data_IF_439052877427
#
_entry.id   IF_439052877427
#
_cell.length_a   1.000
_cell.length_b   1.000
_cell.length_c   1.000
_cell.angle_alpha   90.00
_cell.angle_beta   90.00
_cell.angle_gamma   90.00
#
_symmetry.space_group_name_H-M   'P 1'
#
loop_
_entity.id
_entity.type
_entity.pdbx_description
1 polymer ?
#
# COMPACT_ATOMS: atom_id res chain seq x y z
N UNK A 1 17.66 5.55 -1.33
CA UNK A 1 16.44 5.56 -2.43
C UNK A 1 15.17 6.35 -1.92
N UNK A 2 14.72 7.30 -2.08
CA UNK A 2 13.33 7.96 -1.28
C UNK A 2 12.54 7.27 -1.69
N UNK A 3 11.57 6.77 -0.77
CA UNK A 3 10.06 6.33 -1.18
C UNK A 3 9.29 7.47 -1.79
N UNK A 4 8.49 7.09 -2.67
CA UNK A 4 7.57 7.73 -3.39
C UNK A 4 7.10 9.13 -2.28
N UNK A 5 7.21 10.56 -2.65
CA UNK A 5 6.43 11.09 -1.79
C UNK A 5 5.50 11.39 -1.88
N UNK A 6 4.02 10.89 -0.88
CA UNK A 6 2.97 10.90 -0.44
C UNK A 6 2.27 12.44 -0.31
N UNK A 7 1.65 12.45 -0.07
CA UNK A 7 0.13 11.83 0.11
C UNK A 7 -0.45 11.65 -1.47
N UNK A 8 -0.96 10.35 -2.24
CA UNK A 8 -1.27 10.13 -2.71
C UNK A 8 -3.23 10.01 -2.83
N UNK A 9 -3.88 10.76 -3.93
CA UNK A 9 -5.42 10.32 -3.69
C UNK A 9 -5.81 9.56 -5.21
N UNK A 10 -6.90 9.11 -4.42
CA UNK A 10 -7.75 8.28 -5.61
C UNK A 10 -8.60 9.38 -6.72
N UNK A 11 -8.59 9.88 -8.18
CA UNK A 11 -9.48 10.46 -9.05
C UNK A 11 -10.75 9.87 -8.95
N UNK A 12 -11.28 10.71 -8.53
CA UNK A 12 -13.25 11.22 -9.22
C UNK A 12 -13.35 10.69 -10.18
N UNK A 13 -12.78 10.48 -11.23
CA UNK A 13 -12.90 10.39 -12.90
C UNK A 13 -11.77 9.34 -13.13
N UNK A 14 -12.47 8.13 -14.06
CA UNK A 14 -11.71 6.86 -14.26
C UNK A 14 -11.05 7.54 -15.31
N UNK A 15 -9.23 7.60 -15.63
CA UNK A 15 -8.78 7.53 -16.76
C UNK A 15 -8.65 6.50 -17.46
N UNK A 16 -8.91 6.75 -18.77
CA UNK A 16 -8.86 6.32 -19.62
C UNK A 16 -7.50 6.09 -21.15
N UNK A 17 -7.15 4.81 -21.88
CA UNK A 17 -5.94 4.81 -22.19
C UNK A 17 -6.29 5.04 -23.58
N UNK A 18 -5.62 5.16 -25.00
CA UNK A 18 -6.03 4.97 -25.99
C UNK A 18 -6.46 4.13 -26.62
N UNK A 19 -6.72 2.99 -25.70
CA UNK A 19 -7.53 1.90 -26.04
C UNK A 19 -8.90 1.89 -25.72
N UNK A 20 -9.39 3.27 -24.72
CA UNK A 20 -10.71 3.33 -24.41
C UNK A 20 -10.81 2.15 -23.04
N UNK A 21 -9.65 1.74 -22.53
CA UNK A 21 -9.82 1.14 -21.21
C UNK A 21 -9.93 2.21 -20.16
N UNK A 22 -10.86 2.04 -19.11
CA UNK A 22 -11.27 2.98 -18.20
C UNK A 22 -11.08 2.12 -16.79
N UNK A 23 -10.45 3.05 -16.32
CA UNK A 23 -9.82 2.26 -14.56
C UNK A 23 -9.72 3.21 -13.40
N UNK A 24 -9.64 3.14 -12.10
CA UNK A 24 -10.03 4.16 -10.99
C UNK A 24 -8.02 4.44 -11.29
N UNK A 25 -8.00 5.50 -10.98
CA UNK A 25 -6.44 5.92 -11.07
C UNK A 25 -5.85 6.65 -9.70
N UNK A 26 -4.78 6.69 -9.89
CA UNK A 26 -4.50 6.98 -8.00
C UNK A 26 -3.33 7.74 -8.65
N UNK A 27 -2.86 9.17 -8.27
CA UNK A 27 -2.55 10.24 -8.57
C UNK A 27 -1.70 11.05 -7.53
N UNK A 28 -0.65 11.90 -7.75
CA UNK A 28 -0.12 12.45 -7.11
C UNK A 28 -0.52 14.20 -7.54
N UNK A 29 -0.59 15.35 -6.83
CA UNK A 29 -1.04 16.26 -6.96
C UNK A 29 0.12 16.81 -7.92
N UNK A 30 1.29 16.79 -7.34
CA UNK A 30 2.22 17.74 -8.46
C UNK A 30 3.02 16.93 -9.32
N UNK A 31 2.85 15.40 -9.45
CA UNK A 31 3.58 14.25 -10.11
C UNK A 31 2.34 14.03 -11.55
N UNK A 32 1.07 13.85 -10.63
CA UNK A 32 -0.31 13.72 -12.10
C UNK A 32 -0.35 11.92 -11.65
N UNK A 33 -0.82 11.45 -12.60
CA UNK A 33 -1.35 9.56 -12.32
C UNK A 33 -0.09 8.82 -12.38
N UNK A 34 -0.04 7.98 -11.08
CA UNK A 34 1.23 7.21 -10.79
C UNK A 34 0.61 5.93 -11.17
N UNK A 35 -0.79 5.46 -10.91
CA UNK A 35 -0.93 3.84 -10.84
C UNK A 35 -2.14 4.39 -11.72
N UNK A 36 -2.59 3.44 -12.66
CA UNK A 36 -4.23 2.97 -13.38
C UNK A 36 -4.32 1.66 -13.09
N UNK A 37 -5.44 1.35 -12.12
CA UNK A 37 -6.10 -0.14 -11.93
C UNK A 37 -6.84 -0.45 -12.84
N UNK A 38 -6.60 -1.18 -14.14
CA UNK A 38 -6.58 -1.53 -14.91
C UNK A 38 -7.94 -2.82 -14.43
N UNK A 39 -9.10 -3.51 -15.01
CA UNK A 39 -9.89 -4.29 -15.07
C UNK A 39 -10.64 -4.86 -16.02
N UNK A 40 -10.97 -5.50 -16.56
CA UNK A 40 -12.00 -5.92 -17.57
C UNK A 40 -13.33 -5.36 -16.89
N UNK A 41 -13.77 -4.75 -16.98
CA UNK A 41 -15.12 -4.01 -16.44
C UNK A 41 -16.40 -5.34 -16.66
N UNK A 42 -16.35 -6.20 -17.07
CA UNK A 42 -17.31 -7.86 -17.98
C UNK A 42 -16.76 -8.94 -17.09
N UNK A 43 -15.74 -8.94 -16.39
CA UNK A 43 -15.18 -9.94 -15.50
C UNK A 43 -14.70 -9.33 -14.32
N UNK A 44 -14.02 -8.28 -13.99
CA UNK A 44 -13.69 -7.15 -12.85
C UNK A 44 -15.05 -6.62 -11.96
N UNK A 45 -15.49 -7.16 -10.59
CA UNK A 45 -16.26 -6.38 -10.29
C UNK A 45 -15.86 -5.15 -9.46
N UNK A 46 -16.08 -3.80 -10.12
CA UNK A 46 -15.63 -2.49 -9.81
C UNK A 46 -15.36 -2.35 -8.33
N UNK A 47 -15.90 -3.06 -7.66
CA UNK A 47 -15.84 -2.27 -6.05
C UNK A 47 -14.24 -2.89 -5.57
N UNK A 48 -13.54 -3.44 -6.54
CA UNK A 48 -12.11 -4.43 -6.09
C UNK A 48 -11.27 -3.43 -6.31
N UNK A 49 -11.39 -2.44 -7.29
CA UNK A 49 -10.63 -1.83 -8.15
C UNK A 49 -10.48 -0.42 -7.52
N UNK A 50 -11.21 -0.06 -6.65
CA UNK A 50 -11.90 1.47 -5.81
C UNK A 50 -10.89 0.98 -4.83
N UNK A 51 -11.29 -0.28 -4.49
CA UNK A 51 -10.35 -0.80 -3.03
C UNK A 51 -8.58 -0.79 -3.32
N UNK A 52 -8.73 -1.52 -3.92
CA UNK A 52 -7.01 -1.79 -4.42
C UNK A 52 -6.42 -0.05 -4.73
N UNK A 53 -6.91 0.98 -5.47
CA UNK A 53 -6.62 2.05 -5.29
C UNK A 53 -6.51 3.38 -4.14
N UNK A 54 -7.39 3.14 -3.11
CA UNK A 54 -7.47 3.51 -1.74
C UNK A 54 -6.53 2.36 -1.09
N UNK A 55 -6.10 1.22 -1.47
CA UNK A 55 -4.86 1.04 -0.66
C UNK A 55 -3.42 1.02 -1.27
N UNK A 56 -3.64 1.22 -2.21
CA UNK A 56 -2.19 1.84 -2.97
C UNK A 56 -2.35 3.41 -2.57
N UNK A 57 -3.11 4.60 -2.19
CA UNK A 57 -3.31 5.74 -2.11
C UNK A 57 -2.66 5.68 -0.38
N UNK A 58 -3.20 5.01 0.18
CA UNK A 58 -2.70 5.01 1.24
C UNK A 58 -1.25 4.07 2.07
N UNK A 59 -0.44 3.78 0.93
CA UNK A 59 0.56 3.17 1.27
C UNK A 59 1.85 3.73 1.77
N UNK A 60 1.61 5.07 1.18
CA UNK A 60 2.75 5.75 2.27
C UNK A 60 2.55 5.97 3.77
N UNK A 61 1.33 6.24 4.67
CA UNK A 61 0.56 6.42 5.61
C UNK A 61 1.05 4.97 6.08
N UNK A 62 0.48 4.13 5.52
CA UNK A 62 0.61 2.82 5.97
C UNK A 62 1.93 2.37 6.18
N UNK A 63 2.77 2.62 5.35
CA UNK A 63 4.43 2.55 5.56
C UNK A 63 4.75 3.16 7.09
N UNK A 64 4.39 4.33 7.05
CA UNK A 64 4.86 5.09 8.55
C UNK A 64 4.11 4.50 9.55
N UNK A 65 2.99 3.94 9.44
CA UNK A 65 2.52 3.41 10.52
C UNK A 65 2.81 1.82 10.97
N UNK A 66 3.45 1.11 10.27
CA UNK A 66 4.20 -0.14 10.57
C UNK A 66 5.55 0.43 10.68
N UNK A 67 6.16 1.42 10.66
CA UNK A 67 7.41 1.87 11.21
C UNK A 67 7.45 2.06 12.51
N UNK A 68 6.32 2.86 12.96
CA UNK A 68 5.92 3.49 14.11
C UNK A 68 5.48 1.78 15.46
N UNK A 69 4.89 1.39 14.53
CA UNK A 69 4.17 0.17 15.43
C UNK A 69 5.89 -1.27 15.87
N UNK A 70 6.77 -0.75 14.47
CA UNK A 70 7.87 -1.44 15.15
C UNK A 70 8.66 -1.18 16.17
N UNK A 71 8.69 0.09 15.89
CA UNK A 71 9.53 1.08 16.71
C UNK A 71 9.10 1.04 18.42
N UNK A 72 7.52 1.14 18.58
CA UNK A 72 7.22 1.12 19.83
C UNK A 72 7.53 0.02 20.66
N UNK A 73 7.91 -1.04 19.66
CA UNK A 73 7.81 -2.15 20.73
C UNK A 73 8.75 -2.20 21.89
N UNK A 74 8.41 -2.35 22.73
CA UNK A 74 8.87 -2.47 24.14
C UNK A 74 9.63 -4.37 23.93
N UNK A 75 10.94 -4.88 24.23
CA UNK A 75 11.59 -5.88 24.22
C UNK A 75 10.38 -7.28 24.88
N UNK A 76 9.94 -7.70 24.17
CA UNK A 76 8.98 -8.93 25.00
C UNK A 76 9.37 -9.86 24.83
N UNK A 77 9.74 -10.38 25.94
CA UNK A 77 10.66 -11.25 26.34
C UNK A 77 9.57 -12.63 25.93
N UNK A 78 10.11 -13.74 25.02
CA UNK A 78 9.27 -14.35 24.09
C UNK A 78 9.28 -15.86 24.69
N UNK A 79 8.53 -15.67 26.36
CA UNK A 79 8.12 -16.86 27.16
C UNK A 79 6.85 -17.25 27.03
N UNK A 80 5.94 -16.65 26.46
CA UNK A 80 4.66 -17.13 25.76
C UNK A 80 4.52 -17.29 24.40
N UNK A 81 2.74 -18.37 24.52
CA UNK A 81 2.91 -18.60 23.11
C UNK A 81 2.03 -17.48 22.44
N UNK A 82 1.63 -16.50 22.85
CA UNK A 82 0.99 -15.14 22.56
C UNK A 82 2.48 -13.95 21.75
N UNK A 83 3.94 -14.01 22.48
CA UNK A 83 4.13 -13.77 22.68
C UNK A 83 5.47 -13.89 21.30
N UNK A 84 5.13 -15.32 20.89
CA UNK A 84 5.87 -16.14 19.63
C UNK A 84 4.95 -15.34 18.52
N UNK A 85 3.28 -15.62 18.02
CA UNK A 85 2.90 -15.06 17.13
C UNK A 85 3.07 -13.46 17.15
N UNK A 86 3.38 -12.51 18.13
CA UNK A 86 3.45 -11.22 18.09
C UNK A 86 5.18 -11.23 17.47
N UNK A 87 6.43 -12.28 17.34
CA UNK A 87 7.33 -11.69 17.24
C UNK A 87 7.28 -12.20 15.77
N UNK A 88 6.40 -13.12 15.54
CA UNK A 88 6.15 -13.30 13.67
C UNK A 88 5.77 -11.75 13.31
N UNK A 89 4.85 -11.49 13.63
CA UNK A 89 3.91 -10.25 13.32
C UNK A 89 5.29 -9.31 12.57
N UNK A 90 5.94 -8.92 13.70
CA UNK A 90 7.36 -7.67 13.79
C UNK A 90 7.99 -8.03 12.34
N UNK A 91 8.87 -9.66 12.45
CA UNK A 91 9.23 -9.84 11.66
C UNK A 91 9.19 -9.79 10.07
N UNK A 92 7.32 -10.48 9.92
CA UNK A 92 7.39 -10.14 8.91
C UNK A 92 6.59 -8.56 8.16
N UNK A 93 6.45 -7.64 9.36
CA UNK A 93 6.34 -6.19 8.92
C UNK A 93 7.68 -5.76 8.38
N UNK A 94 9.08 -6.03 9.47
CA UNK A 94 10.19 -5.24 8.57
C UNK A 94 10.41 -6.32 7.17
N UNK A 95 10.50 -7.61 7.32
CA UNK A 95 10.42 -7.37 5.71
C UNK A 95 9.57 -6.87 4.56
N UNK A 96 8.31 -7.00 4.95
CA UNK A 96 7.32 -6.06 3.72
C UNK A 96 7.96 -4.51 3.88
N UNK A 97 8.45 -3.76 5.06
CA UNK A 97 9.19 -2.77 4.96
C UNK A 97 10.49 -2.92 4.20
N UNK A 98 11.54 -3.76 4.02
CA UNK A 98 12.43 -3.91 3.45
C UNK A 98 12.36 -4.29 1.78
N UNK A 99 11.18 -4.97 1.70
CA UNK A 99 11.09 -4.67 0.27
C UNK A 99 10.30 -3.97 -0.29
N UNK A 100 9.35 -3.27 0.26
CA UNK A 100 8.95 -1.50 0.20
C UNK A 100 10.25 -0.87 -0.05
N UNK A 101 11.08 -0.61 0.58
CA UNK A 101 12.11 0.13 0.24
C UNK A 101 13.56 -0.30 -0.97
N UNK A 102 13.10 -1.52 -1.30
CA UNK A 102 13.97 -1.95 -2.25
C UNK A 102 15.19 -2.37 -1.49
N UNK A 103 15.55 -2.75 -0.55
CA UNK A 103 16.92 -3.24 0.40
C UNK A 103 16.15 -4.70 0.50
N UNK A 104 15.45 -5.43 -0.06
CA UNK A 104 15.48 -6.70 -0.26
C UNK A 104 16.56 -7.93 -1.21
#
# INVERSE_FOLDING_TARGET
MSHTPGPWEVATKQDCDEEGCCGESVYDRECGVFAVIEGDLATVATPWLESDARLIAAAPELLEALEEIIASNPSILATERSALRYVQAVEKARKVIDKARGEE
#
